data_IF_638743444574
#
_entry.id   IF_638743444574
#
_cell.length_a   1.000
_cell.length_b   1.000
_cell.length_c   1.000
_cell.angle_alpha   90.00
_cell.angle_beta   90.00
_cell.angle_gamma   90.00
#
_symmetry.space_group_name_H-M   'P 1'
#
loop_
_entity.id
_entity.type
_entity.pdbx_description
1 polymer ?
#
# COMPACT_ATOMS: atom_id res chain seq x y z
N UNK A 1 -0.81 -3.23 -40.88
CA UNK A 1 0.66 -3.29 -41.13
C UNK A 1 1.08 -3.48 -40.22
N UNK A 2 1.74 -4.61 -39.45
CA UNK A 2 2.49 -5.04 -38.72
C UNK A 2 4.13 -4.24 -38.34
N UNK A 3 4.46 -3.91 -37.57
CA UNK A 3 6.07 -3.41 -37.43
C UNK A 3 6.28 -4.18 -36.25
N UNK A 4 7.42 -5.05 -36.34
CA UNK A 4 8.87 -5.54 -35.44
C UNK A 4 9.87 -4.92 -35.70
N UNK A 5 10.36 -4.07 -34.53
CA UNK A 5 12.16 -3.95 -34.25
C UNK A 5 12.31 -4.30 -33.10
N UNK A 6 13.10 -5.52 -33.00
CA UNK A 6 14.39 -5.74 -32.59
C UNK A 6 14.96 -4.74 -30.97
N UNK A 7 15.45 -5.63 -30.24
CA UNK A 7 16.16 -5.30 -29.07
C UNK A 7 17.87 -4.84 -29.63
N UNK A 8 18.28 -3.85 -28.96
CA UNK A 8 19.59 -3.38 -28.74
C UNK A 8 20.00 -3.11 -27.56
N UNK A 9 21.27 -4.56 -27.14
CA UNK A 9 21.55 -4.19 -26.26
C UNK A 9 23.00 -3.06 -26.09
N UNK A 10 22.74 -2.12 -24.84
CA UNK A 10 23.58 -0.69 -24.63
C UNK A 10 24.48 -1.40 -23.60
N UNK A 11 25.54 -1.74 -24.68
CA UNK A 11 26.96 -1.67 -23.50
C UNK A 11 27.22 -0.33 -22.99
N UNK A 12 27.24 0.01 -21.96
CA UNK A 12 27.86 0.52 -21.26
C UNK A 12 29.43 0.60 -20.84
N UNK A 13 30.19 1.77 -21.46
CA UNK A 13 31.64 0.98 -21.47
C UNK A 13 32.07 2.49 -19.79
N UNK A 14 32.69 1.83 -18.97
CA UNK A 14 33.29 2.75 -18.11
C UNK A 14 34.03 3.74 -18.51
N UNK A 15 34.32 5.11 -18.74
CA UNK A 15 35.43 5.86 -18.91
C UNK A 15 36.44 5.56 -18.12
N UNK A 16 37.57 5.39 -18.56
CA UNK A 16 39.05 5.46 -17.27
C UNK A 16 39.11 7.11 -17.75
N UNK A 17 39.66 8.03 -16.63
CA UNK A 17 39.91 9.32 -16.23
C UNK A 17 41.60 9.32 -16.55
N UNK A 18 42.32 9.81 -17.07
CA UNK A 18 43.45 10.42 -17.58
C UNK A 18 44.04 11.11 -16.07
N UNK A 19 45.42 10.89 -15.45
CA UNK A 19 45.32 11.38 -14.47
C UNK A 19 46.75 10.94 -13.91
N UNK A 20 48.08 11.24 -14.19
CA UNK A 20 49.10 11.13 -14.19
C UNK A 20 49.15 10.71 -12.51
N UNK A 21 50.46 9.67 -12.69
CA UNK A 21 50.66 10.03 -10.91
C UNK A 21 51.38 8.46 -10.55
N UNK A 22 52.47 8.22 -10.90
CA UNK A 22 53.20 6.68 -10.25
C UNK A 22 53.03 6.66 -8.64
N UNK A 23 52.58 5.19 -8.48
CA UNK A 23 53.51 4.47 -7.31
C UNK A 23 52.40 3.35 -7.44
N UNK A 24 53.27 2.07 -7.86
CA UNK A 24 53.06 0.76 -7.44
C UNK A 24 52.94 0.31 -6.52
N UNK A 25 51.84 -1.17 -6.35
CA UNK A 25 52.10 -2.26 -5.68
C UNK A 25 51.29 -2.94 -5.80
N UNK A 26 51.81 -4.04 -6.90
CA UNK A 26 50.84 -5.22 -6.87
C UNK A 26 50.89 -6.20 -5.56
N UNK A 27 49.79 -6.94 -5.64
CA UNK A 27 49.69 -8.05 -4.50
C UNK A 27 48.14 -8.65 -4.61
N UNK A 28 47.97 -9.57 -5.54
CA UNK A 28 48.33 -10.80 -5.33
C UNK A 28 47.06 -11.82 -4.62
N UNK A 29 46.70 -12.70 -4.93
CA UNK A 29 45.67 -13.66 -4.38
C UNK A 29 45.30 -14.10 -3.24
N UNK A 30 44.19 -14.00 -2.70
CA UNK A 30 43.74 -15.50 -2.21
C UNK A 30 42.09 -15.68 -2.17
N UNK A 31 41.69 -17.22 -2.14
CA UNK A 31 40.76 -17.58 -2.40
C UNK A 31 40.75 -17.74 -1.38
N UNK A 32 38.99 -17.39 -0.47
CA UNK A 32 38.51 -18.96 0.40
C UNK A 32 37.29 -19.27 0.32
N UNK A 33 36.30 -20.31 -0.07
CA UNK A 33 35.01 -20.91 -0.37
C UNK A 33 35.05 -21.09 1.45
N UNK A 34 33.03 -20.88 1.46
CA UNK A 34 32.55 -21.67 2.60
C UNK A 34 31.35 -21.52 1.75
N UNK A 35 31.08 -22.98 1.72
CA UNK A 35 29.74 -23.54 1.94
C UNK A 35 29.43 -23.80 2.63
N UNK A 36 28.41 -24.22 3.28
CA UNK A 36 27.32 -25.43 4.33
C UNK A 36 25.87 -25.02 4.27
N UNK A 37 25.58 -26.02 4.00
CA UNK A 37 24.22 -26.67 3.35
C UNK A 37 22.80 -26.59 4.95
N UNK A 38 22.01 -26.80 4.53
CA UNK A 38 20.89 -28.00 5.17
C UNK A 38 20.21 -27.29 6.42
N UNK A 39 19.60 -27.06 7.14
CA UNK A 39 18.97 -27.90 7.91
C UNK A 39 17.36 -27.62 7.65
N UNK A 40 16.04 -28.72 7.40
CA UNK A 40 14.93 -29.05 7.62
C UNK A 40 14.61 -29.57 8.16
N UNK A 41 13.14 -28.62 8.78
CA UNK A 41 12.07 -29.47 9.96
C UNK A 41 10.95 -28.91 9.31
N UNK A 42 10.29 -29.60 8.78
CA UNK A 42 8.69 -29.84 9.18
C UNK A 42 8.24 -29.90 9.91
N UNK A 43 7.46 -29.17 10.40
CA UNK A 43 6.38 -29.78 11.77
C UNK A 43 5.22 -29.10 11.88
N UNK A 44 3.71 -29.12 11.52
CA UNK A 44 2.80 -29.25 12.12
C UNK A 44 2.21 -27.77 12.85
N UNK A 45 1.41 -27.03 11.95
CA UNK A 45 0.05 -27.66 12.16
C UNK A 45 -0.60 -27.76 12.60
N UNK A 46 -1.01 -26.49 14.04
CA UNK A 46 -2.08 -26.79 14.92
C UNK A 46 -3.30 -25.89 14.76
N UNK A 47 -4.17 -26.74 14.47
CA UNK A 47 -5.16 -26.76 14.22
C UNK A 47 -6.42 -25.71 15.27
N UNK A 48 -6.74 -24.63 15.54
CA UNK A 48 -7.56 -23.67 16.45
C UNK A 48 -8.31 -23.48 15.44
N UNK A 49 -9.34 -24.04 15.43
CA UNK A 49 -10.76 -23.77 15.43
C UNK A 49 -11.92 -22.97 16.17
N UNK A 50 -12.23 -22.16 15.46
CA UNK A 50 -14.01 -21.21 15.98
C UNK A 50 -14.13 -21.83 14.54
N UNK A 51 -14.91 -23.15 14.46
CA UNK A 51 -16.10 -23.47 13.45
C UNK A 51 -17.21 -23.03 13.88
N UNK A 52 -18.41 -21.88 14.12
CA UNK A 52 -19.27 -21.16 14.11
C UNK A 52 -19.86 -20.09 13.22
N UNK A 53 -19.00 -19.15 13.11
CA UNK A 53 -18.98 -18.09 11.79
C UNK A 53 -18.27 -18.58 10.71
N UNK A 54 -17.73 -19.12 10.48
CA UNK A 54 -17.28 -19.56 9.11
C UNK A 54 -17.93 -19.99 8.14
N UNK A 55 -18.56 -20.84 8.62
CA UNK A 55 -19.70 -21.50 8.08
C UNK A 55 -20.72 -20.71 7.29
N UNK A 56 -21.33 -19.88 7.96
CA UNK A 56 -22.46 -18.72 7.51
C UNK A 56 -21.59 -17.72 6.29
N UNK A 57 -20.61 -17.40 6.96
CA UNK A 57 -19.95 -16.65 5.77
C UNK A 57 -19.37 -17.29 4.46
N UNK A 58 -18.79 -18.40 3.85
CA UNK A 58 -18.10 -19.03 2.99
C UNK A 58 -20.22 -19.86 2.64
N UNK A 59 -20.79 -19.60 2.92
CA UNK A 59 -22.30 -19.72 1.91
C UNK A 59 -22.57 -18.10 1.48
N UNK A 60 -22.38 -17.09 2.68
CA UNK A 60 -22.86 -16.12 1.72
C UNK A 60 -21.65 -15.47 0.43
N UNK A 61 -20.74 -15.99 0.73
CA UNK A 61 -19.58 -15.22 -0.48
C UNK A 61 -19.71 -16.11 -1.57
N UNK A 62 -20.38 -17.62 -1.66
CA UNK A 62 -20.33 -17.51 -2.69
C UNK A 62 -21.82 -17.00 -3.97
N UNK A 63 -22.02 -16.72 -3.03
CA UNK A 63 -23.18 -15.66 -3.68
C UNK A 63 -23.02 -13.68 -4.28
N UNK A 64 -22.08 -13.80 -3.82
CA UNK A 64 -21.39 -12.28 -4.19
C UNK A 64 -20.83 -12.25 -5.35
N UNK A 65 -21.12 -11.39 -6.27
CA UNK A 65 -20.36 -10.92 -7.54
C UNK A 65 -18.67 -11.01 -7.06
N UNK A 66 -18.63 -11.43 -8.16
CA UNK A 66 -16.46 -11.47 -8.34
C UNK A 66 -16.30 -10.10 -8.07
N UNK A 67 -17.05 -9.21 -8.78
CA UNK A 67 -16.47 -7.40 -8.58
C UNK A 67 -16.29 -7.10 -6.85
N UNK A 68 -17.39 -7.78 -6.81
CA UNK A 68 -17.56 -6.90 -4.93
C UNK A 68 -16.37 -7.54 -4.26
N UNK A 69 -16.30 -8.53 -4.22
CA UNK A 69 -15.19 -9.30 -3.42
C UNK A 69 -13.69 -9.18 -3.80
N UNK A 70 -13.71 -8.67 -5.60
CA UNK A 70 -12.46 -7.83 -5.76
C UNK A 70 -12.02 -6.29 -5.14
N UNK A 71 -13.34 -5.26 -4.95
CA UNK A 71 -13.36 -4.32 -4.92
C UNK A 71 -12.87 -4.33 -3.56
N UNK A 72 -13.26 -4.93 -2.42
CA UNK A 72 -13.57 -5.26 -0.97
C UNK A 72 -11.71 -5.72 -0.95
N UNK A 73 -11.42 -6.52 -1.32
CA UNK A 73 -10.05 -6.73 -1.37
C UNK A 73 -8.97 -5.56 -1.93
N UNK A 74 -9.24 -4.81 -2.73
CA UNK A 74 -8.85 -3.96 -3.13
C UNK A 74 -8.65 -2.49 -2.11
N UNK A 75 -9.84 -2.37 -2.06
CA UNK A 75 -10.03 -1.37 -0.02
C UNK A 75 -9.43 -1.76 0.90
N UNK A 76 -8.98 -2.96 1.25
CA UNK A 76 -8.56 -3.60 2.42
C UNK A 76 -6.53 -3.27 1.82
N UNK A 77 -6.29 -3.33 0.32
CA UNK A 77 -5.08 -2.92 0.01
C UNK A 77 -4.87 -1.47 -0.54
N UNK A 78 -5.59 -0.65 -0.41
CA UNK A 78 -5.81 0.80 -0.39
C UNK A 78 -5.41 1.52 0.95
N UNK A 79 -6.23 1.07 1.58
CA UNK A 79 -6.13 1.27 3.67
C UNK A 79 -4.80 0.57 4.23
N UNK A 80 -4.32 -0.60 3.77
CA UNK A 80 -3.00 -1.14 4.42
C UNK A 80 -1.60 -0.03 3.68
N UNK A 81 -1.99 0.88 2.49
CA UNK A 81 -1.08 2.11 2.33
C UNK A 81 -1.37 3.23 2.62
N UNK A 82 -2.48 3.56 2.48
CA UNK A 82 -2.29 5.00 2.98
C UNK A 82 -3.93 5.40 3.47
N UNK A 83 -4.33 6.02 4.66
CA UNK A 83 -5.17 6.19 5.19
C UNK A 83 -6.30 7.29 4.26
N UNK A 84 -7.47 6.40 3.64
CA UNK A 84 -8.50 6.83 3.06
C UNK A 84 -9.51 7.24 3.71
N UNK A 85 -10.05 8.42 3.46
CA UNK A 85 -12.06 7.91 4.55
C UNK A 85 -12.49 7.61 3.44
N UNK A 86 -13.58 7.33 4.00
CA UNK A 86 -14.66 6.04 3.34
C UNK A 86 -14.77 6.70 1.99
N UNK A 87 -15.11 8.18 1.56
CA UNK A 87 -15.31 8.95 0.66
C UNK A 87 -14.24 8.67 -0.71
N UNK A 88 -13.21 9.42 -0.15
CA UNK A 88 -11.70 8.75 -0.68
C UNK A 88 -11.64 7.49 -1.19
N UNK A 89 -11.92 6.91 -0.29
CA UNK A 89 -11.34 5.05 -0.93
C UNK A 89 -12.74 4.90 -1.88
N UNK A 90 -13.90 5.42 -1.77
CA UNK A 90 -15.27 4.76 -2.93
C UNK A 90 -14.82 5.77 -4.44
N UNK A 91 -14.07 7.15 -4.45
CA UNK A 91 -13.28 7.33 -5.63
C UNK A 91 -12.63 6.89 -6.28
N UNK A 92 -11.30 6.52 -5.03
CA UNK A 92 -10.39 5.38 -5.71
C UNK A 92 -10.58 4.49 -6.22
N UNK A 93 -11.65 3.65 -5.82
CA UNK A 93 -12.26 2.28 -6.37
C UNK A 93 -12.96 2.36 -7.95
N UNK A 94 -13.73 3.50 -7.88
CA UNK A 94 -14.36 4.12 -8.84
C UNK A 94 -13.82 4.93 -9.64
N UNK A 95 -12.60 5.39 -9.62
CA UNK A 95 -11.84 6.35 -10.86
C UNK A 95 -11.46 5.32 -12.32
N UNK A 96 -11.57 5.92 -13.27
CA UNK A 96 -11.00 5.66 -14.50
C UNK A 96 -9.45 5.47 -14.57
N UNK A 97 -8.84 5.90 -13.33
CA UNK A 97 -7.37 5.82 -13.67
C UNK A 97 -6.96 5.36 -11.93
N UNK A 98 -8.19 4.75 -11.70
CA UNK A 98 -7.60 3.65 -10.35
C UNK A 98 -8.03 2.22 -10.77
N UNK A 99 -8.99 1.75 -10.01
CA UNK A 99 -9.41 0.56 -10.52
C UNK A 99 -10.37 0.53 -11.28
N UNK A 100 -11.29 1.27 -12.00
CA UNK A 100 -12.68 1.67 -12.25
C UNK A 100 -13.95 0.35 -12.74
N UNK A 101 -13.79 -0.10 -10.80
CA UNK A 101 -15.35 -1.02 -10.45
C UNK A 101 -16.51 0.13 -10.77
N UNK A 102 -17.48 -1.35 -10.99
CA UNK A 102 -18.58 -0.54 -11.38
C UNK A 102 -18.91 -0.22 -9.45
N UNK A 103 -19.91 0.76 -9.66
CA UNK A 103 -20.36 1.70 -8.34
C UNK A 103 -20.92 0.85 -6.99
N UNK A 104 -21.85 0.18 -7.60
CA UNK A 104 -22.46 -1.12 -6.84
C UNK A 104 -21.14 -1.92 -6.03
N UNK A 105 -20.01 -2.62 -6.67
CA UNK A 105 -18.64 -3.09 -6.25
C UNK A 105 -17.86 -2.19 -5.44
N UNK A 106 -18.07 -1.43 -5.42
CA UNK A 106 -17.27 0.03 -4.90
C UNK A 106 -18.05 -0.10 -3.70
N UNK A 107 -19.35 0.45 -3.51
CA UNK A 107 -20.28 0.57 -2.35
C UNK A 107 -20.13 -0.46 -1.57
N UNK A 108 -20.05 -1.84 -2.02
CA UNK A 108 -20.24 -2.77 -0.89
C UNK A 108 -18.80 -3.08 -0.90
N UNK A 109 -17.31 -2.50 -1.37
CA UNK A 109 -16.40 -2.69 -0.69
C UNK A 109 -15.99 -1.74 0.78
N UNK A 110 -16.59 -0.39 0.41
CA UNK A 110 -16.40 0.71 1.25
C UNK A 110 -18.09 0.67 2.62
N UNK A 111 -18.43 -0.63 2.51
CA UNK A 111 -19.87 -0.39 3.67
C UNK A 111 -19.09 -1.99 3.83
N UNK A 112 -18.36 -3.10 3.80
CA UNK A 112 -18.20 -4.59 4.05
C UNK A 112 -16.34 -3.95 4.55
N UNK A 113 -15.63 -2.85 3.93
CA UNK A 113 -14.41 -3.35 4.68
C UNK A 113 -14.06 -2.59 6.29
N UNK A 114 -13.58 -3.54 6.68
CA UNK A 114 -13.30 -3.50 8.40
C UNK A 114 -12.37 -2.85 8.84
N UNK A 115 -12.37 -1.35 9.06
CA UNK A 115 -11.27 -0.50 9.25
C UNK A 115 -11.76 0.91 10.45
N UNK A 116 -11.18 1.21 11.28
CA UNK A 116 -11.72 2.56 11.99
C UNK A 116 -11.45 3.34 11.19
N UNK A 117 -12.03 4.48 10.83
CA UNK A 117 -12.27 5.77 9.78
C UNK A 117 -11.73 6.64 10.87
N UNK A 118 -12.37 6.78 12.30
CA UNK A 118 -11.33 7.94 12.90
C UNK A 118 -9.65 7.61 13.21
N UNK A 119 -9.56 5.93 13.78
CA UNK A 119 -7.72 6.21 13.31
C UNK A 119 -6.85 6.52 12.03
N UNK A 120 -8.09 6.43 10.86
CA UNK A 120 -7.84 6.64 9.90
C UNK A 120 -7.52 8.38 9.70
N UNK A 121 -8.58 9.05 10.16
CA UNK A 121 -8.57 10.25 9.74
C UNK A 121 -7.59 10.60 10.54
N UNK A 122 -7.34 10.31 11.41
CA UNK A 122 -6.05 10.74 12.62
C UNK A 122 -4.62 10.62 11.61
N UNK A 123 -4.34 9.37 11.41
CA UNK A 123 -3.65 8.94 10.62
C UNK A 123 -3.01 9.79 9.59
N UNK A 124 -4.39 10.05 8.86
CA UNK A 124 -3.63 11.13 7.91
C UNK A 124 -3.60 12.40 8.28
N UNK A 125 -4.25 13.36 9.31
CA UNK A 125 -3.40 13.87 9.85
C UNK A 125 -1.96 14.25 10.77
N UNK A 126 -1.43 13.22 11.04
CA UNK A 126 -0.10 12.81 11.14
C UNK A 126 0.83 12.60 10.01
N UNK A 127 0.14 12.45 9.46
CA UNK A 127 0.75 12.12 7.67
C UNK A 127 1.32 13.55 6.64
N UNK A 128 -0.02 14.71 7.52
CA UNK A 128 0.04 16.03 6.94
C UNK A 128 1.27 16.94 7.99
N UNK A 129 1.19 17.07 8.74
CA UNK A 129 2.18 17.17 9.91
C UNK A 129 3.55 16.81 9.47
N UNK A 130 4.07 15.63 9.35
CA UNK A 130 5.05 15.18 9.04
C UNK A 130 5.49 15.62 7.72
N UNK A 131 4.72 15.84 6.48
CA UNK A 131 5.12 16.02 5.19
C UNK A 131 5.57 17.99 5.34
N UNK A 132 4.86 18.85 6.12
CA UNK A 132 4.49 20.43 6.74
C UNK A 132 4.16 20.67 7.36
N UNK A 133 4.32 21.71 8.38
CA UNK A 133 4.02 22.21 9.81
C UNK A 133 2.10 22.79 8.88
N UNK A 134 1.32 22.70 9.67
CA UNK A 134 0.03 22.97 9.59
C UNK A 134 -0.97 23.69 10.77
N UNK A 135 -1.34 24.24 10.83
CA UNK A 135 -2.28 24.69 12.01
C UNK A 135 -3.69 24.01 12.14
N UNK A 136 -4.35 23.60 13.31
CA UNK A 136 -5.01 22.82 13.64
C UNK A 136 -6.29 23.17 12.91
N UNK A 137 -6.60 23.93 12.32
CA UNK A 137 -7.64 24.80 11.43
C UNK A 137 -7.33 24.34 9.88
N UNK A 138 -6.05 24.64 9.87
CA UNK A 138 -5.78 24.33 8.36
C UNK A 138 -5.95 22.70 8.28
N UNK A 139 -5.47 21.92 9.15
CA UNK A 139 -5.06 20.40 8.73
C UNK A 139 -6.80 20.16 9.14
N UNK A 140 -7.82 20.58 10.22
CA UNK A 140 -9.50 20.28 9.69
C UNK A 140 -9.71 20.41 8.71
N UNK A 141 -9.80 21.91 8.00
CA UNK A 141 -9.92 22.42 6.49
C UNK A 141 -9.45 21.11 5.47
N UNK A 142 -8.47 20.73 5.24
CA UNK A 142 -7.77 19.71 4.65
C UNK A 142 -8.27 18.27 4.79
N UNK A 143 -8.28 17.75 5.88
CA UNK A 143 -9.33 16.64 6.19
C UNK A 143 -10.77 16.52 5.83
N UNK A 144 -11.43 17.32 5.71
CA UNK A 144 -12.50 17.79 5.57
C UNK A 144 -13.03 18.14 4.49
N UNK A 145 -11.87 18.82 2.85
CA UNK A 145 -12.01 19.58 1.87
C UNK A 145 -12.29 18.58 0.84
N UNK A 146 -13.39 18.86 0.22
CA UNK A 146 -13.80 18.07 -0.94
C UNK A 146 -12.95 17.74 -2.35
N UNK A 147 -12.12 18.83 -2.27
CA UNK A 147 -10.90 18.53 -2.67
C UNK A 147 -9.74 18.15 -1.94
N UNK A 148 -9.86 17.61 -0.86
CA UNK A 148 -8.45 16.74 -0.07
C UNK A 148 -8.78 15.29 0.06
N UNK A 149 -9.34 14.92 1.50
CA UNK A 149 -9.38 13.60 2.24
C UNK A 149 -11.20 13.24 2.33
N UNK A 150 -11.87 14.41 2.14
CA UNK A 150 -12.86 14.14 2.30
C UNK A 150 -13.66 13.31 3.49
N UNK A 151 -13.09 13.13 4.76
CA UNK A 151 -13.29 12.74 5.92
C UNK A 151 -14.62 13.38 6.62
N UNK A 152 -15.33 12.69 7.21
CA UNK A 152 -16.64 13.99 8.05
C UNK A 152 -16.13 14.32 8.70
N UNK A 153 -16.50 15.82 9.32
CA UNK A 153 -16.61 16.70 10.00
C UNK A 153 -16.26 15.99 11.53
N UNK A 154 -17.18 14.99 11.75
CA UNK A 154 -16.62 14.27 13.26
C UNK A 154 -15.47 13.52 13.28
N UNK A 155 -14.65 12.47 12.07
CA UNK A 155 -13.90 11.98 11.93
C UNK A 155 -12.29 12.87 11.57
N UNK A 156 -12.39 14.27 11.13
CA UNK A 156 -11.66 15.08 11.35
C UNK A 156 -11.45 16.28 12.80
N UNK A 157 -12.49 15.96 13.26
CA UNK A 157 -12.15 16.71 14.63
C UNK A 157 -11.76 15.49 15.45
N UNK A 158 -11.96 14.20 15.32
CA UNK A 158 -11.64 13.31 15.82
C UNK A 158 -9.64 13.23 15.95
N UNK A 159 -9.58 13.45 14.61
CA UNK A 159 -7.69 13.27 14.06
C UNK A 159 -7.44 14.68 14.85
N UNK A 160 -8.01 15.92 15.42
CA UNK A 160 -7.78 16.68 15.57
C UNK A 160 -7.38 16.68 17.52
N UNK A 161 -8.60 16.05 17.77
CA UNK A 161 -8.99 15.87 19.39
C UNK A 161 -7.63 14.92 20.17
N UNK A 162 -6.81 13.84 19.00
CA UNK A 162 -5.70 13.07 19.21
C UNK A 162 -4.50 13.48 18.80
N UNK A 163 -4.34 14.39 18.30
CA UNK A 163 -2.68 14.47 17.63
C UNK A 163 -1.70 14.65 19.27
N UNK A 164 -0.52 14.61 19.22
CA UNK A 164 0.14 14.85 20.27
C UNK A 164 1.11 15.93 19.87
N UNK A 165 0.75 16.63 21.59
CA UNK A 165 1.64 18.11 21.65
C UNK A 165 2.87 18.44 21.09
#
# INVERSE_FOLDING_TARGET
MGLVVVLGIISFVIPSSDGDGENGSEIADAEEVIQNENDSDTGTSELQEPEADEEDQAEEDATIPREHRNALRAAENYLLLMPFSKAGLFEQLTSSYGDDYPEEAAQYAVDNVETDWNANALKAAENYLDLMPMSDSELYDQLVSEYGDKYTPEQAQYAIDNLAD
#
